data_IF_730144045096
#
_entry.id   IF_730144045096
#
_cell.length_a   1.000
_cell.length_b   1.000
_cell.length_c   1.000
_cell.angle_alpha   90.00
_cell.angle_beta   90.00
_cell.angle_gamma   90.00
#
_symmetry.space_group_name_H-M   'P 1'
#
loop_
_entity.id
_entity.type
_entity.pdbx_description
1 polymer ?
#
# COMPACT_ATOMS: atom_id res chain seq x y z
N UNK A 1 -14.84 -2.99 -24.23
CA UNK A 1 -14.75 -2.55 -22.61
C UNK A 1 -13.49 -3.69 -21.87
N UNK A 2 -14.09 -4.92 -21.34
CA UNK A 2 -13.30 -5.47 -20.96
C UNK A 2 -11.76 -5.78 -21.20
N UNK A 3 -12.00 -5.78 -22.54
CA UNK A 3 -10.58 -6.15 -22.89
C UNK A 3 -9.85 -4.74 -23.35
N UNK A 4 -9.82 -4.28 -23.03
CA UNK A 4 -9.17 -2.75 -22.71
C UNK A 4 -8.17 -2.37 -21.49
N UNK A 5 -9.02 -2.76 -20.19
CA UNK A 5 -8.70 -2.96 -19.04
C UNK A 5 -7.97 -3.97 -18.75
N UNK A 6 -7.52 -5.77 -19.66
CA UNK A 6 -6.72 -6.43 -19.31
C UNK A 6 -5.55 -6.18 -20.78
N UNK A 7 -5.59 -5.58 -21.11
CA UNK A 7 -4.00 -4.98 -21.87
C UNK A 7 -3.31 -4.01 -20.87
N UNK A 8 -3.93 -3.15 -20.24
CA UNK A 8 -3.41 -2.34 -19.23
C UNK A 8 -3.41 -2.89 -18.10
N UNK A 9 -3.61 -4.05 -17.65
CA UNK A 9 -3.24 -4.83 -16.65
C UNK A 9 -2.00 -5.69 -16.46
N UNK A 10 -1.09 -5.81 -18.12
CA UNK A 10 0.32 -5.47 -17.90
C UNK A 10 0.84 -4.53 -17.38
N UNK A 11 0.96 -3.36 -17.73
CA UNK A 11 1.69 -1.80 -17.20
C UNK A 11 0.89 -2.04 -15.62
N UNK A 12 -0.60 -1.89 -15.40
CA UNK A 12 -0.85 -1.70 -13.73
C UNK A 12 -0.41 -2.89 -13.11
N UNK A 13 0.15 -4.06 -13.11
CA UNK A 13 0.94 -5.26 -12.57
C UNK A 13 2.09 -4.54 -12.25
N UNK A 14 2.91 -4.21 -13.43
CA UNK A 14 4.17 -3.56 -13.50
C UNK A 14 4.34 -2.44 -12.17
N UNK A 15 3.58 -1.31 -12.65
CA UNK A 15 3.28 0.13 -12.10
C UNK A 15 3.12 -0.16 -10.30
N UNK A 16 2.51 -1.43 -9.95
CA UNK A 16 1.93 -1.84 -8.88
C UNK A 16 3.25 -2.16 -7.72
N UNK A 17 3.66 -3.15 -8.75
CA UNK A 17 4.94 -3.68 -8.42
C UNK A 17 6.24 -3.06 -8.03
N UNK A 18 6.14 -2.23 -9.13
CA UNK A 18 7.07 -0.91 -8.61
C UNK A 18 7.40 -0.08 -7.54
N UNK A 19 6.08 0.24 -6.94
CA UNK A 19 5.71 1.21 -5.72
C UNK A 19 6.04 0.16 -4.73
N UNK A 20 5.53 -1.14 -4.50
CA UNK A 20 5.80 -2.17 -3.46
C UNK A 20 7.21 -2.25 -3.47
N UNK A 21 8.40 -2.24 -4.90
CA UNK A 21 9.82 -2.30 -4.76
C UNK A 21 10.26 -1.21 -3.79
N UNK A 22 9.68 -0.09 -3.74
CA UNK A 22 9.99 1.15 -3.59
C UNK A 22 9.98 1.19 -1.87
N UNK A 23 8.59 1.17 -1.52
CA UNK A 23 8.24 1.06 0.04
C UNK A 23 8.84 -0.61 0.51
N UNK A 24 8.79 -1.47 -0.13
CA UNK A 24 9.94 -2.85 0.62
C UNK A 24 11.29 -1.82 0.92
N UNK A 25 11.70 -1.38 -0.03
CA UNK A 25 13.72 -0.87 0.20
C UNK A 25 13.26 0.07 1.02
N UNK A 26 12.45 0.90 1.39
CA UNK A 26 12.17 2.12 1.65
C UNK A 26 11.96 2.06 4.13
N UNK A 27 10.96 0.54 3.93
CA UNK A 27 10.19 0.80 5.13
C UNK A 27 10.76 -0.77 5.83
N UNK A 28 11.00 -1.89 5.35
CA UNK A 28 11.84 -2.61 5.87
C UNK A 28 13.23 -2.75 6.82
N UNK A 29 13.98 -1.87 6.37
CA UNK A 29 14.96 -1.54 6.76
C UNK A 29 15.99 -2.60 6.30
N UNK A 30 16.77 -2.16 4.75
CA UNK A 30 17.73 -2.68 4.01
C UNK A 30 18.20 -1.69 4.93
N UNK A 31 19.39 -2.78 5.15
CA UNK A 31 20.58 -2.14 5.11
C UNK A 31 21.43 -1.97 3.86
N UNK A 32 22.17 -1.28 2.66
CA UNK A 32 22.66 -2.13 2.05
C UNK A 32 23.69 -2.20 2.03
N UNK A 33 24.47 -2.48 3.37
CA UNK A 33 25.47 -2.73 3.44
C UNK A 33 25.53 -4.05 4.10
N UNK A 34 24.51 -4.35 4.67
CA UNK A 34 24.10 -5.90 5.02
C UNK A 34 24.94 -7.46 3.75
N UNK A 35 25.36 -8.42 4.26
CA UNK A 35 25.07 -9.33 2.50
C UNK A 35 23.38 -9.93 2.52
N UNK A 36 23.76 -10.15 1.15
CA UNK A 36 22.52 -10.96 0.98
C UNK A 36 21.87 -11.56 1.99
N UNK A 37 22.45 -12.53 2.24
CA UNK A 37 22.23 -13.78 3.21
C UNK A 37 21.18 -13.07 4.68
N UNK A 38 21.98 -11.99 5.14
CA UNK A 38 21.46 -11.40 6.04
C UNK A 38 19.85 -10.93 6.07
N UNK A 39 20.00 -9.74 4.51
CA UNK A 39 18.82 -9.67 4.11
C UNK A 39 17.76 -10.34 3.88
N UNK A 40 17.70 -11.91 3.47
CA UNK A 40 17.01 -12.94 3.22
C UNK A 40 16.44 -13.29 4.07
N UNK A 41 17.39 -13.35 5.47
CA UNK A 41 16.74 -14.18 7.00
C UNK A 41 15.58 -12.83 7.61
N UNK A 42 16.30 -11.61 7.37
CA UNK A 42 15.10 -10.40 7.55
C UNK A 42 13.71 -10.82 6.58
N UNK A 43 14.07 -10.94 5.56
CA UNK A 43 12.35 -11.28 4.76
C UNK A 43 11.96 -12.52 5.06
N UNK A 44 12.86 -13.33 5.57
CA UNK A 44 12.05 -14.70 5.85
C UNK A 44 11.50 -14.73 7.15
N UNK A 45 12.16 -13.93 8.20
CA UNK A 45 11.60 -13.36 9.42
C UNK A 45 10.17 -12.93 9.32
N UNK A 46 10.42 -12.26 8.16
CA UNK A 46 8.99 -10.94 7.86
C UNK A 46 7.57 -11.82 7.20
N UNK A 47 7.95 -12.33 6.34
CA UNK A 47 7.17 -13.31 5.61
C UNK A 47 6.68 -14.83 6.82
N UNK A 48 7.39 -15.08 7.94
CA UNK A 48 6.63 -15.77 9.04
C UNK A 48 5.39 -16.24 9.41
N UNK A 49 5.31 -16.62 10.28
CA UNK A 49 3.95 -17.15 10.64
C UNK A 49 2.85 -16.35 11.37
N UNK A 50 3.47 -14.75 11.61
CA UNK A 50 2.52 -14.09 12.10
C UNK A 50 2.43 -12.84 10.82
N UNK A 51 3.15 -12.79 9.92
CA UNK A 51 2.73 -11.85 9.00
C UNK A 51 3.55 -10.57 9.00
N UNK A 52 4.24 -10.52 9.42
CA UNK A 52 5.12 -8.84 10.46
C UNK A 52 5.07 -8.24 9.38
N UNK A 53 5.42 -8.22 8.56
CA UNK A 53 5.33 -7.21 7.31
C UNK A 53 4.13 -6.15 7.61
N UNK A 54 2.67 -6.52 7.76
CA UNK A 54 1.94 -6.19 7.60
C UNK A 54 1.48 -5.24 8.55
N UNK A 55 2.30 -5.91 9.63
CA UNK A 55 1.87 -5.22 11.23
C UNK A 55 2.99 -3.94 11.91
N UNK A 56 2.28 -2.72 12.51
CA UNK A 56 3.03 -1.43 13.12
C UNK A 56 3.11 -1.59 14.26
N UNK A 57 3.59 -2.71 15.20
CA UNK A 57 3.97 -3.12 16.33
C UNK A 57 2.69 -3.01 17.51
N UNK A 58 2.59 -3.13 18.42
CA UNK A 58 1.35 -2.65 18.81
C UNK A 58 0.57 -1.34 19.80
N UNK A 59 -0.52 -1.51 20.48
CA UNK A 59 -0.86 0.37 20.85
C UNK A 59 -0.59 0.34 22.32
N UNK A 60 -0.72 0.78 22.88
CA UNK A 60 -0.67 1.25 24.28
C UNK A 60 -1.36 0.55 25.19
N UNK A 61 -2.16 -0.39 25.02
CA UNK A 61 -2.87 -1.52 25.42
C UNK A 61 -2.56 -3.03 25.25
N UNK A 62 -1.46 -2.77 24.37
CA UNK A 62 -0.70 -3.95 23.97
C UNK A 62 -1.23 -5.10 22.65
N UNK A 63 -2.27 -4.15 22.25
CA UNK A 63 -2.93 -5.14 21.42
C UNK A 63 -2.39 -5.12 19.68
N UNK A 64 -1.72 -5.67 19.30
CA UNK A 64 -1.29 -5.52 17.66
C UNK A 64 -2.29 -4.96 16.48
N UNK A 65 -1.43 -3.81 15.99
CA UNK A 65 -1.66 -2.84 15.14
C UNK A 65 -1.32 -3.89 13.76
N UNK A 66 -2.38 -4.62 13.35
CA UNK A 66 -2.57 -5.51 12.26
C UNK A 66 -2.69 -4.99 10.80
N UNK A 67 -2.16 -5.13 9.61
CA UNK A 67 -2.69 -4.38 8.29
C UNK A 67 -1.95 -2.49 8.68
N UNK A 68 -1.58 -2.44 9.37
CA UNK A 68 -1.22 -1.26 9.86
C UNK A 68 0.43 -0.58 9.84
N UNK A 69 1.10 -1.55 8.49
CA UNK A 69 2.54 -1.41 8.28
C UNK A 69 2.73 -0.17 7.23
N UNK A 70 3.60 0.91 7.60
CA UNK A 70 3.91 2.08 6.68
C UNK A 70 3.88 1.86 5.28
N UNK A 71 4.73 0.83 4.96
CA UNK A 71 4.63 0.22 3.33
C UNK A 71 3.45 0.13 2.73
N UNK A 72 2.30 -0.84 3.77
CA UNK A 72 1.07 -0.87 2.92
C UNK A 72 0.45 0.58 2.43
N UNK A 73 0.71 1.33 3.38
CA UNK A 73 -0.51 2.75 3.03
C UNK A 73 0.48 3.62 2.33
N UNK A 74 1.70 3.62 1.96
CA UNK A 74 2.20 4.11 1.12
C UNK A 74 2.10 3.40 -0.64
N UNK A 75 2.36 1.94 -0.46
CA UNK A 75 1.48 1.86 -1.47
C UNK A 75 0.21 2.05 -2.15
N UNK A 76 -0.69 2.02 -0.73
CA UNK A 76 -2.28 2.73 -1.11
C UNK A 76 -2.08 3.64 -1.81
N UNK A 77 -1.47 4.69 -1.17
CA UNK A 77 -1.86 6.30 -1.13
C UNK A 77 -0.90 6.50 -2.97
N UNK A 78 -0.12 6.01 -2.99
CA UNK A 78 0.70 5.68 -4.39
C UNK A 78 0.20 5.63 -5.69
N UNK A 79 -0.37 4.81 -5.86
CA UNK A 79 -1.22 3.71 -6.08
C UNK A 79 -2.42 3.99 -6.43
N UNK A 80 -3.32 4.30 -5.81
CA UNK A 80 -4.76 4.14 -5.96
C UNK A 80 -5.02 5.57 -5.87
N UNK A 81 -4.48 7.22 -5.22
CA UNK A 81 -4.81 8.17 -5.46
C UNK A 81 -4.11 9.18 -5.79
N UNK A 82 -3.06 8.72 -6.88
CA UNK A 82 -2.06 9.58 -7.14
C UNK A 82 -2.56 10.57 -8.48
N UNK A 83 -2.22 12.16 -8.34
CA UNK A 83 -3.34 12.96 -9.24
C UNK A 83 -4.75 12.44 -9.86
N UNK A 84 -4.95 13.57 -10.82
CA UNK A 84 -6.73 13.23 -11.13
C UNK A 84 -6.86 12.68 -12.02
N UNK A 85 -6.75 11.55 -12.63
CA UNK A 85 -6.80 10.72 -12.87
C UNK A 85 -6.51 9.12 -12.58
N UNK A 86 -6.50 8.81 -11.36
CA UNK A 86 -5.80 7.84 -10.24
C UNK A 86 -7.98 6.90 -9.92
N UNK A 87 -7.55 5.90 -9.95
CA UNK A 87 -8.84 5.23 -9.39
C UNK A 87 -10.03 5.77 -8.17
N UNK A 88 -8.81 6.02 -7.46
CA UNK A 88 -9.72 6.96 -6.51
C UNK A 88 -10.60 8.68 -6.65
N UNK A 89 -9.56 9.22 -7.80
CA UNK A 89 -10.69 9.80 -8.11
C UNK A 89 -11.45 9.99 -9.43
N UNK A 90 -11.32 8.79 -10.28
CA UNK A 90 -12.31 8.17 -11.14
C UNK A 90 -13.79 7.75 -10.45
N UNK A 91 -13.57 6.99 -9.27
CA UNK A 91 -14.46 6.54 -8.43
C UNK A 91 -14.71 7.66 -6.70
N UNK A 92 -14.96 8.77 -7.05
CA UNK A 92 -14.62 9.27 -5.64
C UNK A 92 -16.00 8.35 -4.46
N UNK A 93 -17.05 7.88 -5.33
CA UNK A 93 -17.83 7.34 -4.25
C UNK A 93 -17.69 6.49 -3.66
N UNK A 94 -16.84 5.87 -4.12
CA UNK A 94 -16.40 4.65 -3.55
C UNK A 94 -15.08 4.57 -2.85
N UNK A 95 -13.87 5.72 -2.79
CA UNK A 95 -13.21 5.73 -2.72
C UNK A 95 -12.86 6.82 -1.06
N UNK A 96 -13.49 7.84 -1.54
CA UNK A 96 -13.77 9.22 -0.89
C UNK A 96 -13.62 9.08 0.91
N UNK A 97 -14.82 7.73 1.52
CA UNK A 97 -14.76 7.58 3.15
C UNK A 97 -14.01 6.95 3.51
N UNK A 98 -13.68 5.49 2.69
CA UNK A 98 -12.46 4.96 2.98
C UNK A 98 -12.10 4.00 1.74
N UNK A 99 -10.44 3.37 2.02
CA UNK A 99 -10.04 2.62 1.61
C UNK A 99 -10.55 1.23 1.09
N UNK A 100 -11.15 1.15 0.31
CA UNK A 100 -11.72 -0.40 -0.24
C UNK A 100 -10.66 -1.46 -0.13
N UNK A 101 -11.32 -2.65 1.41
CA UNK A 101 -10.71 -3.93 1.76
C UNK A 101 -10.14 -4.61 0.51
N UNK A 102 -10.92 -4.67 -0.56
CA UNK A 102 -10.25 -5.12 -1.59
C UNK A 102 -8.56 -4.29 -2.66
N UNK A 103 -8.71 -3.16 -2.33
CA UNK A 103 -7.50 -2.02 -2.68
C UNK A 103 -6.35 -2.55 -1.60
N UNK A 104 -6.46 -2.70 0.06
CA UNK A 104 -5.71 -3.54 0.44
C UNK A 104 -5.31 -4.71 0.62
N UNK A 105 -6.26 -5.21 0.03
CA UNK A 105 -5.58 -6.64 -0.05
C UNK A 105 -4.86 -6.69 -1.17
N UNK A 106 -5.26 -6.19 -2.80
CA UNK A 106 -3.92 -5.63 -3.57
C UNK A 106 -2.97 -5.34 -2.82
N UNK A 107 -2.58 -4.12 -2.53
CA UNK A 107 -1.42 -3.53 -2.11
C UNK A 107 -0.70 -4.35 -1.15
N UNK A 108 -1.38 -5.48 0.25
CA UNK A 108 -0.65 -6.07 0.62
C UNK A 108 -0.08 -7.29 0.06
N UNK A 109 -1.06 -8.19 -0.83
CA UNK A 109 -0.65 -8.94 -1.65
C UNK A 109 0.87 -8.62 -2.50
N UNK A 110 0.62 -6.96 -3.35
CA UNK A 110 1.98 -6.91 -4.08
C UNK A 110 3.15 -6.88 -3.23
N UNK A 111 3.24 -6.21 -1.97
CA UNK A 111 4.21 -6.10 -0.83
C UNK A 111 4.91 -7.59 -0.42
N UNK A 112 3.79 -8.34 -0.41
CA UNK A 112 4.29 -9.94 -0.42
C UNK A 112 4.77 -10.65 -1.53
N UNK A 113 4.52 -10.22 -3.00
CA UNK A 113 5.04 -10.85 -4.14
C UNK A 113 6.92 -9.85 -3.99
N UNK A 114 6.95 -9.28 -3.85
CA UNK A 114 8.26 -8.69 -4.10
C UNK A 114 8.98 -9.09 -2.80
N UNK A 115 8.32 -9.46 -1.41
CA UNK A 115 9.35 -10.38 -0.20
C UNK A 115 9.16 -11.34 -0.98
N UNK A 116 8.79 -12.14 -1.28
CA UNK A 116 8.83 -13.65 -1.90
C UNK A 116 9.80 -13.86 -3.18
N UNK A 117 9.99 -12.73 -3.90
CA UNK A 117 10.73 -12.50 -4.95
C UNK A 117 12.38 -12.17 -4.70
N UNK A 118 12.49 -11.67 -3.46
CA UNK A 118 14.11 -11.09 -2.72
C UNK A 118 14.51 -12.74 -1.93
N UNK A 119 13.53 -13.34 -1.67
CA UNK A 119 13.85 -14.72 -1.00
C UNK A 119 13.87 -15.97 -1.78
N UNK A 120 13.56 -15.70 -3.33
CA UNK A 120 13.60 -16.80 -4.17
C UNK A 120 14.69 -16.32 -4.76
N UNK A 121 15.41 -15.60 -4.27
CA UNK A 121 16.47 -15.57 -6.10
C UNK A 121 16.53 -14.93 -7.17
N UNK A 122 15.06 -15.28 -7.56
CA UNK A 122 14.67 -14.74 -8.67
C UNK A 122 13.53 -14.11 -9.35
N UNK A 123 13.24 -13.91 -10.64
CA UNK A 123 12.22 -13.30 -10.58
C UNK A 123 11.21 -14.08 -10.97
N UNK A 124 10.00 -13.35 -9.95
CA UNK A 124 8.83 -14.11 -10.03
C UNK A 124 7.41 -13.76 -10.82
N UNK A 125 7.64 -14.65 -11.98
CA UNK A 125 6.37 -14.54 -12.61
C UNK A 125 5.50 -13.76 -12.12
N UNK A 126 4.35 -12.51 -12.76
CA UNK A 126 3.79 -12.10 -12.21
C UNK A 126 2.26 -12.64 -12.72
N UNK A 127 1.85 -13.65 -11.89
CA UNK A 127 0.68 -14.40 -12.87
C UNK A 127 -0.44 -14.52 -11.86
N UNK A 128 -1.12 -14.30 -12.53
CA UNK A 128 -2.90 -14.28 -11.56
C UNK A 128 -2.90 -15.49 -11.03
N UNK A 129 -3.05 -16.53 -12.15
CA UNK A 129 -2.98 -18.06 -11.19
C UNK A 129 -2.02 -17.96 -9.90
N UNK A 130 -0.56 -17.50 -9.68
CA UNK A 130 0.39 -17.37 -8.91
C UNK A 130 -0.19 -16.77 -7.31
N UNK A 131 -0.70 -15.29 -7.44
CA UNK A 131 -1.22 -14.65 -6.94
C UNK A 131 -2.88 -14.80 -6.21
N UNK A 132 -3.60 -15.12 -7.02
CA UNK A 132 -5.11 -15.13 -6.74
C UNK A 132 -5.32 -15.86 -5.38
N UNK A 133 -4.41 -17.05 -4.75
CA UNK A 133 -4.42 -17.21 -3.24
C UNK A 133 -3.75 -16.35 -2.39
N UNK A 134 -2.78 -15.91 -2.94
CA UNK A 134 -2.15 -14.72 -1.82
C UNK A 134 -3.55 -13.41 -1.44
N UNK A 135 -4.11 -13.29 -2.32
CA UNK A 135 -5.00 -12.06 -2.31
C UNK A 135 -6.26 -12.45 -1.25
N UNK A 136 -6.28 -13.91 -1.67
CA UNK A 136 -7.97 -14.74 -0.97
C UNK A 136 -6.98 -14.95 0.53
N UNK A 137 -5.60 -14.81 0.91
CA UNK A 137 -5.42 -14.75 2.19
C UNK A 137 -5.52 -13.40 2.61
N UNK A 138 -4.96 -12.54 2.17
CA UNK A 138 -5.15 -11.18 2.41
C UNK A 138 -6.55 -10.92 3.09
N UNK A 139 -7.41 -11.06 2.09
CA UNK A 139 -8.87 -10.76 2.79
C UNK A 139 -9.35 -11.35 3.62
N UNK A 140 -9.24 -13.04 3.88
CA UNK A 140 -8.72 -13.64 4.87
C UNK A 140 -8.42 -13.09 6.17
N UNK A 141 -7.56 -12.21 6.14
CA UNK A 141 -6.84 -11.79 7.38
C UNK A 141 -7.43 -10.77 8.08
N UNK A 142 -8.36 -9.95 6.67
CA UNK A 142 -9.20 -8.96 7.06
C UNK A 142 -10.50 -9.20 7.65
N UNK A 143 -11.22 -10.49 7.21
CA UNK A 143 -12.08 -11.00 7.83
C UNK A 143 -12.12 -11.63 8.92
N UNK A 144 -10.78 -12.09 9.62
CA UNK A 144 -10.25 -12.43 11.07
C UNK A 144 -10.31 -11.48 12.15
N UNK A 145 -9.55 -9.90 11.28
CA UNK A 145 -9.62 -9.15 12.18
C UNK A 145 -10.98 -8.23 12.97
N UNK A 146 -11.92 -9.15 11.90
CA UNK A 146 -13.55 -8.68 12.17
C UNK A 146 -14.15 -9.44 13.24
N UNK A 147 -13.67 -10.80 13.78
CA UNK A 147 -13.91 -11.45 15.21
C UNK A 147 -13.45 -11.21 16.13
N UNK A 148 -12.71 -9.59 16.46
CA UNK A 148 -12.71 -9.23 17.51
C UNK A 148 -13.22 -7.59 17.05
N UNK A 149 -14.07 -6.85 18.05
CA UNK A 149 -14.65 -5.93 17.98
C UNK A 149 -13.53 -4.11 17.61
N UNK A 150 -12.66 -4.62 18.71
CA UNK A 150 -11.39 -3.73 19.08
C UNK A 150 -10.45 -3.12 17.41
N UNK A 151 -10.66 -4.97 16.79
CA UNK A 151 -10.09 -4.75 15.29
C UNK A 151 -10.61 -4.40 14.20
N UNK A 152 -11.81 -4.58 14.49
CA UNK A 152 -12.84 -3.56 13.41
C UNK A 152 -12.83 -2.45 13.55
N UNK A 153 -12.97 -1.92 14.77
CA UNK A 153 -12.56 -0.55 14.64
C UNK A 153 -11.10 0.01 14.47
N UNK A 154 -10.12 -0.61 14.74
CA UNK A 154 -8.83 -0.19 14.08
C UNK A 154 -9.01 -0.21 12.25
N UNK A 155 -8.68 -0.79 12.13
CA UNK A 155 -9.07 -1.55 10.40
C UNK A 155 -10.33 -0.79 9.89
N UNK A 156 -11.59 -0.07 10.22
CA UNK A 156 -11.77 1.33 10.07
C UNK A 156 -11.44 2.66 9.76
N UNK A 157 -10.66 2.81 10.82
CA UNK A 157 -10.11 4.01 11.71
C UNK A 157 -8.90 3.96 10.84
N UNK A 158 -7.90 2.96 10.08
CA UNK A 158 -7.26 2.78 9.07
C UNK A 158 -7.68 3.27 7.79
N UNK A 159 -8.46 2.56 7.36
CA UNK A 159 -8.81 2.92 6.03
C UNK A 159 -9.47 4.18 5.58
N UNK A 160 -10.31 4.52 6.94
CA UNK A 160 -10.64 6.46 6.70
C UNK A 160 -9.43 7.26 6.34
N UNK A 161 -8.57 6.70 7.56
CA UNK A 161 -7.45 7.89 7.54
C UNK A 161 -6.33 7.60 6.54
N UNK A 162 -6.24 6.45 5.87
CA UNK A 162 -6.07 6.62 4.42
C UNK A 162 -6.24 7.55 3.35
N UNK A 163 -7.68 7.15 3.63
CA UNK A 163 -8.32 7.97 2.11
C UNK A 163 -8.50 9.37 2.39
N UNK A 164 -8.85 9.96 3.95
CA UNK A 164 -8.44 11.18 3.69
C UNK A 164 -7.02 11.64 3.43
N UNK A 165 -5.81 10.92 3.96
CA UNK A 165 -4.62 11.58 3.33
C UNK A 165 -4.35 11.43 1.92
N UNK A 166 -4.80 10.20 1.26
CA UNK A 166 -4.90 10.14 0.23
C UNK A 166 -5.61 11.25 -0.79
N UNK A 167 -6.94 12.02 -0.25
CA UNK A 167 -7.69 12.70 -1.15
C UNK A 167 -7.19 14.18 -0.65
N UNK A 168 -5.95 14.12 0.71
CA UNK A 168 -5.61 15.63 1.03
C UNK A 168 -4.13 15.99 0.41
N UNK A 169 -3.39 14.71 -0.36
CA UNK A 169 -2.43 15.26 -1.01
C UNK A 169 -2.48 15.96 -2.37
N UNK A 170 -3.48 16.02 -2.66
CA UNK A 170 -4.27 17.00 -3.82
C UNK A 170 -4.65 18.14 -4.01
N UNK A 171 -4.94 19.05 -2.22
CA UNK A 171 -5.01 20.22 -2.21
C UNK A 171 -4.10 21.15 -2.40
N UNK A 172 -2.66 20.56 -2.60
CA UNK A 172 -1.61 21.50 -2.25
C UNK A 172 -0.94 21.52 -4.00
N UNK A 173 -1.35 20.42 -4.69
CA UNK A 173 -0.88 20.02 -6.16
C UNK A 173 -1.82 21.53 -7.21
N UNK A 174 -3.08 21.47 -6.71
CA UNK A 174 -4.30 22.80 -7.32
C UNK A 174 -4.34 24.12 -6.68
N UNK A 175 -3.09 23.94 -6.21
CA UNK A 175 -2.81 25.67 -5.60
C UNK A 175 -1.72 25.97 -6.27
N UNK A 176 -0.82 24.75 -7.25
CA UNK A 176 0.42 25.63 -7.49
C UNK A 176 0.06 25.74 -8.96
N UNK A 177 -1.16 25.64 -9.47
CA UNK A 177 -1.35 25.55 -10.87
C UNK A 177 -2.33 27.53 -11.00
N UNK A 178 -1.87 28.31 -10.00
CA UNK A 178 -2.65 29.54 -10.10
C UNK A 178 -2.05 30.10 -9.14
N UNK A 179 -0.70 30.72 -9.61
CA UNK A 179 -0.16 31.91 -9.38
C UNK A 179 0.93 32.24 -10.22
N UNK A 180 0.21 32.94 -11.20
CA UNK A 180 0.58 34.22 -11.78
C UNK A 180 1.43 34.54 -10.66
N UNK A 181 2.68 34.97 -10.93
CA UNK A 181 3.71 35.80 -10.35
C UNK A 181 3.30 36.97 -10.20
N UNK A 182 2.88 37.94 -9.24
CA UNK A 182 3.27 38.78 -9.24
C UNK A 182 3.98 39.54 -8.06
N UNK A 183 5.24 39.94 -8.20
CA UNK A 183 6.45 40.77 -7.30
C UNK A 183 5.42 41.83 -7.24
N UNK A 184 5.59 41.96 -5.63
CA UNK A 184 5.43 43.79 -5.30
C UNK A 184 5.90 43.32 -4.00
N UNK A 185 6.52 44.16 -3.19
CA UNK A 185 7.30 44.33 -1.96
C UNK A 185 6.63 46.20 -1.61
N UNK A 186 6.33 46.15 -0.10
CA UNK A 186 6.20 47.21 0.75
C UNK A 186 5.58 46.96 1.93
N UNK A 187 6.50 46.99 2.91
CA UNK A 187 6.62 47.89 4.14
C UNK A 187 5.51 48.75 4.27
N UNK A 188 4.50 48.28 6.08
CA UNK A 188 5.13 48.80 6.80
C UNK A 188 5.30 48.34 8.33
#
# INVERSE_FOLDING_TARGET
MVTQLWEDLGNWHSSLRKKACVYVSQRYQWDPDNCWEENISIVKGLLGERRMFLRNGVDEDGRTNNLAHPALLGVIIDFFYPGTSSIGQLFPEVFCDKVLRVAVAVAAMALKVVLDEIVSSGEVTFRVATYTPIYLEMLGLMNKCDTSPIHVAKMKALRTEWARIGSNGMKEDEATAVATMDFDVELD
#
